data_IF_322258817693
#
_entry.id   IF_322258817693
#
_cell.length_a   1.000
_cell.length_b   1.000
_cell.length_c   1.000
_cell.angle_alpha   90.00
_cell.angle_beta   90.00
_cell.angle_gamma   90.00
#
_symmetry.space_group_name_H-M   'P 1'
#
loop_
_entity.id
_entity.type
_entity.pdbx_description
1 polymer ?
#
# COMPACT_ATOMS: atom_id res chain seq x y z
N UNK A 1 3.04 -19.77 66.58
CA UNK A 1 2.81 -20.52 64.92
C UNK A 1 3.60 -19.02 63.88
N UNK A 2 4.59 -18.51 63.42
CA UNK A 2 4.79 -17.74 62.40
C UNK A 2 5.00 -18.23 61.50
N UNK A 3 4.71 -18.23 60.49
CA UNK A 3 4.36 -18.38 59.21
C UNK A 3 6.02 -18.17 58.83
N UNK A 4 7.07 -18.72 58.66
CA UNK A 4 8.32 -17.68 57.48
C UNK A 4 7.97 -18.10 56.04
N UNK A 5 7.70 -17.30 55.00
CA UNK A 5 7.43 -17.62 53.88
C UNK A 5 8.72 -17.60 52.95
N UNK A 6 8.89 -18.51 52.25
CA UNK A 6 10.36 -18.81 51.56
C UNK A 6 10.47 -17.57 50.74
N UNK A 7 11.77 -16.77 50.81
CA UNK A 7 12.06 -15.94 49.40
C UNK A 7 12.32 -16.50 48.32
N UNK A 8 12.12 -17.60 48.02
CA UNK A 8 12.59 -18.38 46.71
C UNK A 8 10.86 -18.55 45.53
N UNK A 9 10.14 -18.54 46.17
CA UNK A 9 9.04 -18.77 45.74
C UNK A 9 8.32 -17.10 45.02
N UNK A 10 8.80 -15.99 45.55
CA UNK A 10 8.76 -14.66 44.76
C UNK A 10 10.09 -14.64 43.50
N UNK A 11 10.93 -14.71 43.70
CA UNK A 11 12.21 -15.00 41.93
C UNK A 11 11.42 -15.44 41.09
N UNK A 12 10.40 -16.66 41.28
CA UNK A 12 9.82 -17.25 40.37
C UNK A 12 9.01 -17.12 39.28
N UNK A 13 8.16 -15.86 40.53
CA UNK A 13 6.45 -15.39 40.03
C UNK A 13 6.50 -14.21 39.44
N UNK A 14 7.93 -13.28 39.63
CA UNK A 14 8.07 -11.99 39.02
C UNK A 14 8.83 -12.31 37.80
N UNK A 15 9.49 -13.78 37.59
CA UNK A 15 9.72 -14.00 36.51
C UNK A 15 8.78 -14.32 35.15
N UNK A 16 7.83 -14.88 35.70
CA UNK A 16 6.82 -15.31 34.91
C UNK A 16 5.77 -14.28 34.29
N UNK A 17 5.73 -12.87 35.36
CA UNK A 17 4.92 -11.55 34.89
C UNK A 17 5.44 -11.01 33.86
N UNK A 18 6.84 -11.02 33.50
CA UNK A 18 8.04 -10.07 32.60
C UNK A 18 7.63 -11.00 31.13
N UNK A 19 7.07 -12.28 30.94
CA UNK A 19 6.87 -13.07 29.70
C UNK A 19 5.30 -12.38 29.30
N UNK A 20 4.47 -11.89 30.04
CA UNK A 20 3.16 -11.60 29.58
C UNK A 20 3.09 -9.94 28.77
N UNK A 21 4.58 -9.42 28.66
CA UNK A 21 4.65 -7.77 28.21
C UNK A 21 4.54 -8.27 27.18
N UNK A 22 5.93 -9.47 26.63
CA UNK A 22 6.94 -9.37 25.45
C UNK A 22 5.87 -9.56 23.97
N UNK A 23 4.32 -9.81 24.28
CA UNK A 23 3.91 -10.00 23.35
C UNK A 23 3.05 -8.93 22.65
N UNK A 24 3.12 -7.90 22.51
CA UNK A 24 2.88 -7.01 21.81
C UNK A 24 3.72 -7.12 20.21
N UNK A 25 2.28 -7.66 19.50
CA UNK A 25 2.71 -7.66 18.28
C UNK A 25 2.50 -6.86 17.31
N UNK A 26 3.68 -6.41 16.91
CA UNK A 26 3.50 -4.95 16.00
C UNK A 26 2.49 -5.08 15.10
N UNK A 27 1.14 -4.84 15.19
CA UNK A 27 -0.01 -4.92 14.30
C UNK A 27 0.58 -3.53 13.39
N UNK A 28 0.89 -3.36 12.16
CA UNK A 28 0.63 -2.38 10.90
C UNK A 28 -0.67 -2.12 11.09
N UNK A 29 -0.11 -0.32 11.38
CA UNK A 29 -1.79 0.67 11.31
C UNK A 29 -2.70 0.07 10.41
N UNK A 30 -4.30 0.24 10.52
CA UNK A 30 -5.04 0.61 9.70
C UNK A 30 -5.23 1.38 8.41
N UNK A 31 -5.39 1.34 7.34
CA UNK A 31 -5.07 1.96 5.80
C UNK A 31 -6.62 2.11 5.39
N UNK A 32 -7.08 3.54 5.34
CA UNK A 32 -7.90 3.61 4.56
C UNK A 32 -8.37 4.70 3.09
N UNK A 33 -8.31 4.12 2.34
CA UNK A 33 -8.00 4.73 0.89
C UNK A 33 -9.11 5.98 0.58
N UNK A 34 -8.02 7.07 0.26
CA UNK A 34 -9.52 8.26 0.45
C UNK A 34 -10.16 8.54 -1.32
N UNK A 35 -9.18 8.75 -1.95
CA UNK A 35 -8.85 9.15 -3.28
C UNK A 35 -8.09 9.04 -4.37
N UNK A 36 -8.06 8.40 -5.76
CA UNK A 36 -7.17 8.50 -6.94
C UNK A 36 -7.57 9.50 -7.92
N UNK A 37 -6.32 9.67 -8.23
CA UNK A 37 -6.78 10.70 -9.56
C UNK A 37 -5.47 10.37 -10.72
N UNK A 38 -5.50 10.53 -11.72
CA UNK A 38 -4.81 10.72 -13.08
C UNK A 38 -4.05 12.17 -13.28
N UNK A 39 -2.77 12.46 -13.06
CA UNK A 39 -2.31 13.50 -12.92
C UNK A 39 -1.72 13.53 -14.25
N UNK A 40 -1.46 14.64 -14.58
CA UNK A 40 -0.74 15.06 -16.06
C UNK A 40 0.09 16.35 -15.20
N UNK A 41 0.82 17.34 -16.24
CA UNK A 41 2.39 18.15 -16.23
C UNK A 41 2.57 17.90 -14.67
N UNK A 42 2.98 16.91 -14.17
CA UNK A 42 3.48 16.78 -13.21
C UNK A 42 5.36 17.49 -13.28
N UNK A 43 5.88 16.92 -14.69
CA UNK A 43 7.29 16.50 -14.89
C UNK A 43 7.48 18.23 -16.08
N UNK A 44 7.15 18.82 -16.25
CA UNK A 44 7.45 19.99 -16.85
C UNK A 44 8.34 19.90 -17.86
N UNK A 45 8.16 18.91 -18.93
CA UNK A 45 8.69 18.33 -19.89
C UNK A 45 9.92 17.63 -19.83
N UNK A 46 10.33 16.66 -18.78
CA UNK A 46 11.06 15.59 -18.96
C UNK A 46 10.68 14.09 -19.06
N UNK A 47 9.10 14.07 -19.57
CA UNK A 47 8.49 12.74 -19.87
C UNK A 47 9.23 11.45 -19.15
N UNK A 48 9.39 12.10 -17.89
CA UNK A 48 9.45 10.36 -17.17
C UNK A 48 8.58 10.18 -15.85
N UNK A 49 7.48 11.50 -15.75
CA UNK A 49 6.18 11.39 -15.11
C UNK A 49 5.05 11.85 -16.00
N UNK A 50 5.10 11.46 -17.14
CA UNK A 50 4.06 11.31 -18.06
C UNK A 50 2.33 10.65 -17.86
N UNK A 51 2.91 9.07 -17.16
CA UNK A 51 1.81 8.64 -16.64
C UNK A 51 2.37 8.18 -15.15
N UNK A 52 1.16 8.96 -14.51
CA UNK A 52 1.58 9.05 -13.21
C UNK A 52 -0.26 8.89 -12.64
N UNK A 53 -0.59 8.49 -11.45
CA UNK A 53 -1.71 8.77 -10.39
C UNK A 53 -1.23 8.74 -9.03
N UNK A 54 -2.13 10.01 -8.48
CA UNK A 54 -1.92 10.03 -7.00
C UNK A 54 -2.61 9.14 -6.70
N UNK A 55 -2.31 8.65 -5.46
CA UNK A 55 -2.82 7.72 -4.24
C UNK A 55 -3.16 8.47 -3.12
N UNK A 56 -4.37 9.16 -2.49
CA UNK A 56 -4.55 9.50 -1.09
C UNK A 56 -4.80 8.66 -0.39
N UNK A 57 -4.41 8.30 1.03
CA UNK A 57 -4.75 8.05 1.75
C UNK A 57 -6.12 8.56 2.94
N UNK A 58 -6.23 8.24 3.86
CA UNK A 58 -6.86 8.84 5.22
C UNK A 58 -5.68 9.38 6.20
N UNK A 59 -4.68 8.93 6.61
CA UNK A 59 -3.42 9.03 7.14
C UNK A 59 -2.38 9.04 6.69
N UNK A 60 -1.27 9.31 6.74
CA UNK A 60 0.10 9.37 6.32
C UNK A 60 0.43 8.04 6.62
N UNK A 61 1.68 6.99 5.63
CA UNK A 61 1.77 5.73 6.23
C UNK A 61 2.84 5.99 7.21
N UNK A 62 2.38 4.89 8.29
CA UNK A 62 3.57 5.15 9.90
C UNK A 62 5.10 3.50 9.13
N UNK A 63 4.33 2.68 8.44
CA UNK A 63 4.98 1.50 7.53
C UNK A 63 4.77 1.19 6.13
N UNK A 64 5.71 0.17 5.82
CA UNK A 64 5.78 -0.26 4.51
C UNK A 64 4.64 -1.02 4.78
N UNK A 65 3.82 -0.90 3.11
CA UNK A 65 2.55 -1.45 2.86
C UNK A 65 2.64 -2.70 1.44
N UNK A 66 2.41 -3.24 1.01
CA UNK A 66 2.55 -3.99 -0.37
C UNK A 66 0.93 -3.48 -1.09
N UNK A 67 0.83 -3.29 -1.96
CA UNK A 67 -0.36 -2.77 -3.10
C UNK A 67 -0.73 -3.69 -4.74
N UNK A 68 -1.27 -3.68 -5.32
CA UNK A 68 -2.04 -4.48 -6.36
C UNK A 68 -2.67 -3.16 -7.18
N UNK A 69 -2.61 -2.68 -8.01
CA UNK A 69 -3.71 -2.44 -8.91
C UNK A 69 -3.93 -3.06 -9.74
N UNK A 70 -5.47 -2.62 -10.52
CA UNK A 70 -6.03 -2.84 -11.82
C UNK A 70 -6.32 -1.88 -12.47
N UNK A 71 -6.01 -1.29 -13.48
CA UNK A 71 -6.42 -0.45 -14.24
C UNK A 71 -7.04 -0.71 -15.07
N UNK A 72 -8.57 -0.12 -15.68
CA UNK A 72 -8.75 -0.62 -17.28
C UNK A 72 -9.14 0.66 -18.10
N UNK A 73 -8.92 1.15 -18.99
CA UNK A 73 -9.34 2.01 -20.14
C UNK A 73 -10.81 2.05 -20.29
N UNK A 74 -11.31 3.23 -21.14
CA UNK A 74 -12.48 3.15 -22.07
C UNK A 74 -12.43 2.06 -22.75
N UNK A 75 -11.50 1.75 -23.38
CA UNK A 75 -11.12 0.54 -24.97
C UNK A 75 -10.99 -0.68 -24.25
N UNK A 76 -10.83 -0.99 -22.95
CA UNK A 76 -10.37 -1.55 -22.34
C UNK A 76 -9.19 -2.65 -22.24
N UNK A 77 -8.31 -1.40 -22.15
CA UNK A 77 -6.79 -1.97 -22.41
C UNK A 77 -6.36 -1.68 -20.51
N UNK A 78 -6.26 -3.05 -20.48
CA UNK A 78 -6.05 -3.66 -19.24
C UNK A 78 -4.74 -3.80 -18.19
N UNK A 79 -4.03 -3.12 -17.44
CA UNK A 79 -2.99 -2.87 -16.81
C UNK A 79 -2.98 -3.12 -15.43
N UNK A 80 -2.28 -4.20 -15.05
CA UNK A 80 -1.98 -4.75 -13.66
C UNK A 80 -0.95 -4.83 -13.00
N UNK A 81 -0.72 -4.96 -11.77
CA UNK A 81 0.80 -5.02 -11.20
C UNK A 81 1.11 -4.90 -9.79
N UNK A 82 2.02 -4.38 -9.23
CA UNK A 82 1.79 -4.47 -7.97
C UNK A 82 2.83 -3.92 -7.33
N UNK A 83 3.36 -3.30 -6.19
CA UNK A 83 4.23 -2.75 -5.57
C UNK A 83 4.52 -2.65 -3.86
N UNK A 84 5.58 -1.93 -3.23
CA UNK A 84 5.06 -1.25 -2.34
C UNK A 84 4.70 0.68 -2.03
N UNK A 85 4.17 0.68 -0.67
CA UNK A 85 3.55 2.03 -0.47
C UNK A 85 4.68 2.49 0.46
N UNK A 86 5.47 3.07 0.75
CA UNK A 86 6.80 3.51 1.76
C UNK A 86 6.09 4.60 2.46
N UNK A 87 6.81 5.40 3.94
CA UNK A 87 6.48 6.48 4.65
C UNK A 87 7.45 7.24 3.62
N UNK A 88 7.28 8.72 3.02
CA UNK A 88 7.59 9.52 2.72
C UNK A 88 8.97 10.33 3.11
N UNK A 89 9.87 9.88 3.16
CA UNK A 89 10.90 10.60 4.32
C UNK A 89 11.25 12.16 4.00
N UNK A 90 10.67 12.14 2.67
CA UNK A 90 10.87 13.85 2.89
C UNK A 90 9.74 14.42 3.26
N UNK A 91 8.61 14.33 3.20
CA UNK A 91 7.68 14.56 3.38
C UNK A 91 6.63 13.44 4.62
N UNK A 92 6.74 13.33 5.66
CA UNK A 92 6.57 12.38 6.39
C UNK A 92 4.62 12.49 6.77
N UNK A 93 4.14 13.95 6.97
CA UNK A 93 3.23 14.26 6.81
C UNK A 93 2.21 13.94 5.90
N UNK A 94 2.56 13.88 4.73
CA UNK A 94 1.65 13.66 3.05
C UNK A 94 1.35 12.16 3.05
N UNK A 95 -0.32 12.16 2.67
CA UNK A 95 -0.85 11.23 3.02
C UNK A 95 -1.20 10.50 1.33
N UNK A 96 -0.34 11.52 0.78
CA UNK A 96 -0.69 11.37 -0.81
C UNK A 96 0.46 10.47 -1.56
N UNK A 97 0.34 9.54 -2.81
CA UNK A 97 1.49 9.04 -2.94
C UNK A 97 1.47 9.03 -4.30
N UNK A 98 2.19 9.59 -5.13
CA UNK A 98 2.14 9.51 -6.92
C UNK A 98 3.00 8.08 -7.27
N UNK A 99 2.63 7.54 -8.47
CA UNK A 99 2.87 6.08 -8.57
C UNK A 99 2.54 6.48 -10.00
N UNK A 100 3.97 5.97 -10.60
CA UNK A 100 4.26 5.82 -11.98
C UNK A 100 3.64 4.38 -12.66
N UNK A 101 2.57 4.66 -13.47
CA UNK A 101 2.04 3.36 -14.42
C UNK A 101 3.20 2.14 -14.67
N UNK A 102 4.40 3.07 -15.27
CA UNK A 102 4.91 2.15 -15.88
C UNK A 102 5.83 1.34 -15.20
N UNK A 103 5.67 1.24 -13.93
CA UNK A 103 6.05 0.54 -12.96
C UNK A 103 5.34 -0.82 -12.43
N UNK A 104 4.17 -0.93 -13.61
CA UNK A 104 3.24 -1.95 -12.75
C UNK A 104 3.53 -2.88 -14.27
N UNK A 105 4.45 -2.83 -15.28
CA UNK A 105 4.76 -3.37 -16.12
C UNK A 105 5.27 -4.54 -15.74
N UNK A 106 5.18 -5.69 -15.27
CA UNK A 106 5.78 -7.15 -15.50
C UNK A 106 5.67 -8.15 -16.56
N UNK A 107 6.12 -9.29 -16.37
CA UNK A 107 6.24 -10.60 -17.34
C UNK A 107 5.17 -10.87 -18.07
N UNK A 108 3.66 -10.63 -17.64
CA UNK A 108 2.29 -11.11 -18.10
C UNK A 108 2.27 -9.89 -18.62
N UNK A 109 2.41 -8.58 -18.83
CA UNK A 109 1.98 -7.98 -19.59
C UNK A 109 2.03 -7.97 -21.51
N UNK A 110 1.65 -7.60 -22.10
CA UNK A 110 1.63 -7.33 -23.19
C UNK A 110 3.20 -6.35 -23.82
N UNK A 111 3.29 -7.17 -25.08
CA UNK A 111 4.87 -6.74 -25.90
C UNK A 111 5.17 -4.86 -25.68
N UNK A 112 3.38 -4.81 -25.97
CA UNK A 112 3.63 -3.04 -26.11
C UNK A 112 3.13 -1.88 -25.16
N UNK A 113 2.95 -2.68 -23.97
CA UNK A 113 2.19 -2.46 -22.38
C UNK A 113 3.07 -0.87 -22.32
N UNK A 114 4.16 0.07 -22.82
CA UNK A 114 4.24 1.32 -22.56
C UNK A 114 3.64 1.87 -23.21
N UNK A 115 3.20 1.60 -24.77
CA UNK A 115 2.92 2.34 -25.78
C UNK A 115 1.30 2.27 -25.02
N UNK A 116 0.80 1.40 -25.23
CA UNK A 116 -0.66 1.06 -24.31
C UNK A 116 -0.94 2.25 -23.15
N UNK A 117 0.12 2.37 -22.05
CA UNK A 117 -0.28 2.82 -21.11
C UNK A 117 -0.28 4.32 -21.66
N UNK A 118 1.11 4.78 -22.22
CA UNK A 118 0.69 5.96 -23.10
C UNK A 118 -0.22 6.62 -23.90
N UNK A 119 -1.12 5.59 -24.51
CA UNK A 119 -1.79 6.08 -25.19
C UNK A 119 -3.11 5.93 -25.10
N UNK A 120 -3.17 4.99 -23.30
CA UNK A 120 -4.78 4.79 -22.71
C UNK A 120 -4.79 5.72 -21.53
N UNK A 121 -3.97 5.43 -20.40
CA UNK A 121 -3.51 5.43 -19.12
C UNK A 121 -3.55 6.88 -18.71
N UNK A 122 -4.74 8.14 -19.22
CA UNK A 122 -4.48 9.35 -19.49
C UNK A 122 -5.76 9.69 -18.54
N UNK A 123 -5.57 10.88 -18.13
CA UNK A 123 -7.20 11.76 -16.91
C UNK A 123 -8.13 11.27 -17.75
N UNK A 124 -9.13 11.28 -17.40
CA UNK A 124 -10.44 11.12 -18.19
C UNK A 124 -10.62 9.55 -19.33
N UNK A 125 -9.51 8.89 -19.54
CA UNK A 125 -9.70 7.73 -19.92
C UNK A 125 -9.76 6.38 -19.22
N UNK A 126 -9.66 6.61 -17.89
CA UNK A 126 -9.49 5.34 -16.79
C UNK A 126 -10.84 5.29 -16.48
N UNK A 127 -11.85 4.03 -17.11
CA UNK A 127 -12.93 3.72 -17.07
C UNK A 127 -12.72 3.44 -15.28
N UNK A 128 -11.87 2.57 -15.06
CA UNK A 128 -11.71 1.65 -13.70
C UNK A 128 -10.61 1.88 -12.82
N UNK A 129 -10.16 1.95 -11.68
CA UNK A 129 -8.96 1.66 -11.41
C UNK A 129 -9.12 0.98 -9.60
N UNK A 130 -8.76 0.05 -9.85
CA UNK A 130 -8.90 -0.76 -8.57
C UNK A 130 -7.78 -0.61 -7.89
N UNK A 131 -7.83 -0.49 -5.88
CA UNK A 131 -6.57 -0.43 -5.47
C UNK A 131 -6.66 -1.25 -4.55
N UNK A 132 -6.01 -2.27 -4.24
CA UNK A 132 -6.03 -3.35 -2.98
C UNK A 132 -4.37 -3.02 -2.14
N UNK A 133 -4.56 -2.56 -0.87
CA UNK A 133 -3.50 -2.62 0.02
C UNK A 133 -3.45 -3.97 1.13
N UNK A 134 -2.76 -4.65 1.28
CA UNK A 134 -2.24 -5.64 2.14
C UNK A 134 -1.09 -5.29 3.19
N UNK A 135 -0.95 -5.92 4.37
CA UNK A 135 0.00 -5.48 5.24
C UNK A 135 1.52 -6.04 4.87
N UNK A 136 1.54 -7.44 4.07
CA UNK A 136 2.72 -7.39 3.32
C UNK A 136 2.48 -8.52 1.72
N UNK A 137 3.31 -9.09 1.05
CA UNK A 137 2.47 -9.26 -0.12
C UNK A 137 1.61 -10.60 -0.03
N UNK A 138 0.58 -11.08 -0.30
CA UNK A 138 -0.09 -12.24 -0.25
C UNK A 138 0.67 -13.40 -0.94
N UNK A 139 0.13 -14.77 0.06
CA UNK A 139 1.14 -15.68 -0.87
C UNK A 139 0.05 -16.66 -1.51
N UNK A 140 -1.24 -16.22 -0.86
CA UNK A 140 -2.37 -17.24 -1.56
C UNK A 140 -3.69 -15.94 -1.50
N UNK A 141 -4.81 -17.01 -0.69
CA UNK A 141 -6.18 -15.79 -0.52
C UNK A 141 -6.54 -14.96 0.80
N UNK A 142 -5.24 -14.48 1.07
CA UNK A 142 -5.08 -13.29 1.96
C UNK A 142 -6.08 -12.17 1.64
N UNK A 143 -6.64 -11.78 2.33
CA UNK A 143 -7.40 -10.76 1.66
C UNK A 143 -6.93 -8.86 1.71
N UNK A 144 -6.99 -7.81 1.24
CA UNK A 144 -6.77 -6.31 1.42
C UNK A 144 -7.22 -6.06 2.60
N UNK A 145 -6.02 -5.54 3.15
CA UNK A 145 -6.72 -5.07 4.87
C UNK A 145 -7.77 -3.33 3.88
N UNK A 146 -7.32 -2.46 2.86
CA UNK A 146 -8.50 -2.19 2.59
C UNK A 146 -8.15 -2.04 0.70
N UNK A 147 -9.63 -1.97 0.01
CA UNK A 147 -9.83 -2.00 -0.98
C UNK A 147 -10.28 -0.40 -1.54
N UNK A 148 -10.33 -0.33 -2.86
CA UNK A 148 -11.40 0.50 -3.58
C UNK A 148 -11.45 0.58 -4.88
N UNK A 149 -12.68 0.24 -5.53
CA UNK A 149 -12.76 1.05 -6.97
C UNK A 149 -13.16 2.21 -7.30
N UNK A 150 -12.13 2.89 -8.09
CA UNK A 150 -12.69 4.52 -8.68
C UNK A 150 -12.95 4.01 -10.11
N UNK A 151 -13.94 4.98 -10.62
CA UNK A 151 -14.73 4.68 -11.57
C UNK A 151 -14.56 6.20 -12.23
N UNK A 152 -13.96 6.29 -13.63
CA UNK A 152 -13.93 7.51 -14.68
C UNK A 152 -13.08 9.08 -13.61
N UNK A 153 -11.38 8.41 -14.00
CA UNK A 153 -10.26 9.10 -13.54
C UNK A 153 -9.45 9.41 -14.92
#
# INVERSE_FOLDING_TARGET
MHYQIAPRFYVFLLLAISSLFALQGCTKAPVKIVSAQMVDNLDRGSGNFDRVFQLCLDQPLSSTYYHRIVMISKENVKIEGDGLLKPMASDPDNPCYLRNVYLYINKDSPVDARALIKDYMVPGNVRQLLVQIYTEKPQGKELPIAEKVFNNL
#
